data_IF_575570782406
#
_entry.id   IF_575570782406
#
_cell.length_a   1.000
_cell.length_b   1.000
_cell.length_c   1.000
_cell.angle_alpha   90.00
_cell.angle_beta   90.00
_cell.angle_gamma   90.00
#
_symmetry.space_group_name_H-M   'P 1'
#
loop_
_entity.id
_entity.type
_entity.pdbx_description
1 polymer ?
#
# COMPACT_ATOMS: atom_id res chain seq x y z
N UNK A 1 27.55 -6.80 9.40
CA UNK A 1 27.20 -6.12 7.58
C UNK A 1 25.74 -5.87 6.94
N UNK A 2 26.11 -4.64 6.96
CA UNK A 2 24.61 -4.27 7.07
C UNK A 2 24.07 -4.53 5.67
N UNK A 3 22.72 -5.49 6.02
CA UNK A 3 21.83 -5.77 4.81
C UNK A 3 21.64 -4.28 3.80
N UNK A 4 21.60 -4.34 2.36
CA UNK A 4 21.51 -3.20 1.24
C UNK A 4 19.94 -3.12 1.08
N UNK A 5 18.91 -2.52 2.14
CA UNK A 5 17.61 -2.95 2.18
C UNK A 5 17.52 -2.15 0.39
N UNK A 6 16.27 -3.52 -0.35
CA UNK A 6 16.02 -3.05 -1.82
C UNK A 6 14.99 -2.09 -1.61
N UNK A 7 14.66 -0.95 -2.14
CA UNK A 7 13.54 0.18 -2.32
C UNK A 7 12.39 -0.44 -3.76
N UNK A 8 11.20 -0.54 -2.75
CA UNK A 8 9.99 -0.63 -3.99
C UNK A 8 9.60 1.05 -4.40
N UNK A 9 9.04 0.81 -5.80
CA UNK A 9 8.35 2.36 -5.58
C UNK A 9 6.78 1.90 -5.98
N UNK A 10 5.73 2.75 -5.53
CA UNK A 10 4.52 2.49 -6.17
C UNK A 10 4.11 3.77 -6.59
N UNK A 11 3.54 3.69 -7.58
CA UNK A 11 3.01 4.28 -8.51
C UNK A 11 1.49 4.50 -8.60
N UNK A 12 0.89 5.49 -8.13
CA UNK A 12 -0.84 5.35 -8.14
C UNK A 12 -1.20 6.59 -9.23
N UNK A 13 -1.95 6.20 -10.36
CA UNK A 13 -2.65 6.97 -11.08
C UNK A 13 -3.84 6.95 -11.03
N UNK A 14 -4.57 7.76 -11.07
CA UNK A 14 -5.93 8.34 -11.04
C UNK A 14 -6.19 8.76 -12.65
N UNK A 15 -7.43 8.04 -13.10
CA UNK A 15 -7.61 8.10 -14.47
C UNK A 15 -9.14 8.19 -14.51
N UNK A 16 -9.71 8.85 -15.35
CA UNK A 16 -10.51 9.17 -15.91
C UNK A 16 -11.78 7.99 -16.65
N UNK A 17 -12.41 6.67 -16.20
CA UNK A 17 -12.63 5.89 -16.73
C UNK A 17 -13.95 5.41 -16.61
N UNK A 18 -14.40 4.63 -17.48
CA UNK A 18 -16.44 4.29 -16.99
C UNK A 18 -15.97 2.76 -16.14
N UNK A 19 -14.85 1.74 -15.98
CA UNK A 19 -14.78 0.52 -15.08
C UNK A 19 -13.55 0.45 -14.67
N UNK A 20 -13.27 -0.84 -14.16
CA UNK A 20 -12.06 -1.28 -13.91
C UNK A 20 -11.16 -1.33 -14.50
N UNK A 21 -11.63 -2.39 -15.68
CA UNK A 21 -11.33 -2.80 -17.22
C UNK A 21 -10.29 -1.67 -17.55
N UNK A 22 -11.24 -0.43 -17.83
CA UNK A 22 -10.81 0.26 -18.64
C UNK A 22 -9.62 1.41 -18.02
N UNK A 23 -9.75 1.62 -17.07
CA UNK A 23 -8.47 2.14 -15.81
C UNK A 23 -7.62 1.71 -16.28
N UNK A 24 -7.43 -0.18 -16.05
CA UNK A 24 -6.21 -0.70 -16.23
C UNK A 24 -5.71 -0.46 -17.62
N UNK A 25 -6.71 -0.36 -18.29
CA UNK A 25 -6.05 -0.52 -19.75
C UNK A 25 -5.25 0.79 -19.91
N UNK A 26 -6.40 1.74 -19.44
CA UNK A 26 -5.05 3.24 -19.78
C UNK A 26 -4.04 3.34 -19.42
N UNK A 27 -3.73 2.87 -18.05
CA UNK A 27 -2.19 2.35 -17.50
C UNK A 27 -1.19 1.31 -18.12
N UNK A 28 -1.91 0.84 -19.23
CA UNK A 28 -1.40 -0.44 -19.37
C UNK A 28 0.10 0.00 -20.31
N UNK A 29 -0.03 1.53 -20.70
CA UNK A 29 1.64 2.10 -21.83
C UNK A 29 2.42 2.29 -20.62
N UNK A 30 2.01 2.91 -19.56
CA UNK A 30 3.02 3.47 -18.67
C UNK A 30 3.57 1.78 -17.96
N UNK A 31 2.86 1.52 -17.27
CA UNK A 31 3.15 -0.32 -16.83
C UNK A 31 4.35 -0.55 -17.77
N UNK A 32 4.30 -1.22 -18.89
CA UNK A 32 5.15 -1.36 -19.85
C UNK A 32 6.82 -0.32 -20.09
N UNK A 33 6.01 0.89 -20.03
CA UNK A 33 7.38 1.75 -20.07
C UNK A 33 8.19 1.83 -18.76
N UNK A 34 7.28 1.23 -17.85
CA UNK A 34 8.46 1.32 -16.69
C UNK A 34 8.78 0.30 -16.30
N UNK A 35 8.46 -0.83 -16.98
CA UNK A 35 8.67 -2.50 -16.77
C UNK A 35 8.05 -2.44 -14.99
N UNK A 36 6.50 -2.18 -14.95
CA UNK A 36 6.40 -2.26 -13.48
C UNK A 36 5.18 -3.36 -13.79
N UNK A 37 4.38 -3.53 -12.66
CA UNK A 37 2.96 -4.61 -12.76
C UNK A 37 2.07 -3.80 -11.70
N UNK A 38 0.70 -3.71 -12.62
CA UNK A 38 -0.75 -3.59 -11.51
C UNK A 38 -0.61 -4.23 -10.67
N UNK A 39 -0.66 -3.65 -9.40
CA UNK A 39 -0.98 -4.34 -8.10
C UNK A 39 -2.44 -3.96 -7.57
N UNK A 40 -2.84 -3.08 -7.58
CA UNK A 40 -4.60 -2.46 -7.04
C UNK A 40 -4.93 -1.79 -8.33
N UNK A 41 -6.17 -1.39 -8.23
CA UNK A 41 -7.34 -1.00 -8.15
C UNK A 41 -8.36 -0.46 -7.89
N UNK A 42 -8.94 0.78 -7.76
CA UNK A 42 -9.94 1.04 -7.28
C UNK A 42 -10.78 2.60 -7.29
N UNK A 43 -12.00 2.56 -7.35
CA UNK A 43 -12.99 3.68 -7.50
C UNK A 43 -13.07 4.20 -6.41
N UNK A 44 -12.71 5.68 -7.14
CA UNK A 44 -12.67 7.21 -6.25
C UNK A 44 -13.76 7.45 -6.87
N UNK A 45 -15.03 7.75 -7.55
CA UNK A 45 -16.13 8.24 -7.81
C UNK A 45 -16.28 8.70 -6.57
N UNK A 46 -16.23 8.59 -5.37
CA UNK A 46 -16.66 9.58 -4.32
C UNK A 46 -15.76 11.17 -4.25
N UNK A 47 -14.94 11.08 -5.18
CA UNK A 47 -14.26 12.29 -5.05
C UNK A 47 -14.35 12.96 -6.45
N UNK A 48 -14.88 12.48 -7.94
CA UNK A 48 -14.77 12.71 -8.68
C UNK A 48 -15.16 12.22 -9.28
N UNK A 49 -16.97 11.98 -10.10
CA UNK A 49 -17.46 11.05 -11.01
C UNK A 49 -17.08 10.39 -12.09
N UNK A 50 -16.85 9.10 -12.38
CA UNK A 50 -15.81 8.46 -12.98
C UNK A 50 -14.42 8.46 -12.69
N UNK A 51 -13.62 8.53 -11.81
CA UNK A 51 -12.74 8.43 -11.26
C UNK A 51 -12.01 7.52 -10.80
N UNK A 52 -11.15 6.29 -11.62
CA UNK A 52 -10.75 4.90 -10.87
C UNK A 52 -9.08 5.66 -10.33
N UNK A 53 -8.60 4.94 -9.83
CA UNK A 53 -7.37 4.84 -9.03
C UNK A 53 -6.25 3.62 -9.34
N UNK A 54 -5.14 3.45 -10.35
CA UNK A 54 -4.85 1.92 -10.80
C UNK A 54 -2.76 2.32 -10.19
N UNK A 55 -2.84 1.63 -9.00
CA UNK A 55 -1.56 1.46 -8.65
C UNK A 55 -0.28 0.47 -9.23
N UNK A 56 0.89 0.70 -9.46
CA UNK A 56 1.26 -0.17 -10.47
C UNK A 56 2.79 -0.22 -9.49
N UNK A 57 3.26 -1.74 -9.10
CA UNK A 57 4.83 -1.89 -7.81
C UNK A 57 5.86 -1.78 -9.29
N UNK A 58 6.94 -0.94 -9.09
CA UNK A 58 8.47 -1.47 -9.57
C UNK A 58 9.65 -1.07 -8.61
N UNK A 59 10.11 -2.70 -9.05
CA UNK A 59 11.40 -2.89 -8.36
C UNK A 59 12.15 -1.60 -8.15
N UNK A 60 12.98 -0.91 -7.66
CA UNK A 60 13.78 0.07 -7.49
C UNK A 60 14.88 -0.10 -7.78
N UNK A 61 16.19 0.17 -8.81
CA UNK A 61 17.58 -0.11 -8.88
C UNK A 61 18.51 0.58 -7.61
N UNK A 62 17.92 1.45 -7.07
CA UNK A 62 18.59 2.06 -6.11
C UNK A 62 18.67 1.16 -4.36
N UNK A 63 19.52 0.92 -3.90
CA UNK A 63 19.80 0.43 -2.84
C UNK A 63 20.00 1.39 -1.30
N UNK A 64 19.70 1.17 -0.47
CA UNK A 64 20.49 1.79 1.04
C UNK A 64 19.43 1.87 2.24
N UNK A 65 19.68 1.77 3.04
CA UNK A 65 19.04 2.32 4.65
C UNK A 65 18.29 3.45 5.16
N UNK A 66 18.60 4.96 4.24
CA UNK A 66 18.33 5.98 4.47
C UNK A 66 17.52 6.75 3.41
N UNK A 67 17.23 8.17 4.25
CA UNK A 67 16.16 8.93 3.74
C UNK A 67 17.05 9.50 2.24
N UNK A 68 18.08 9.84 2.16
CA UNK A 68 18.72 9.62 1.19
C UNK A 68 18.73 9.09 -0.05
N UNK A 69 18.50 7.35 -0.09
CA UNK A 69 18.03 6.69 -1.12
C UNK A 69 16.41 6.53 -1.28
N UNK A 70 15.64 6.71 -0.36
CA UNK A 70 14.29 7.20 -0.64
C UNK A 70 13.57 7.90 -1.16
N UNK A 71 14.12 9.55 -1.01
CA UNK A 71 14.57 10.45 -2.11
C UNK A 71 14.69 10.04 -3.46
N UNK A 72 15.84 9.57 -3.01
CA UNK A 72 16.61 9.89 -4.88
C UNK A 72 15.85 8.64 -5.67
N UNK A 73 15.34 7.34 -5.40
CA UNK A 73 14.49 6.46 -5.80
C UNK A 73 13.18 7.63 -6.67
N UNK A 74 12.52 8.40 -6.07
CA UNK A 74 11.54 9.00 -6.13
C UNK A 74 11.85 9.60 -7.51
N UNK A 75 13.24 10.44 -7.07
CA UNK A 75 13.78 11.98 -7.72
C UNK A 75 13.71 11.80 -8.95
N UNK A 76 14.82 10.16 -9.31
CA UNK A 76 15.33 9.34 -10.27
C UNK A 76 14.03 8.52 -11.32
N UNK A 77 12.96 8.15 -10.81
CA UNK A 77 11.74 7.92 -11.60
C UNK A 77 11.65 8.96 -12.15
N UNK A 78 10.96 10.08 -11.19
CA UNK A 78 10.42 11.18 -12.27
C UNK A 78 11.33 12.07 -13.34
N UNK A 79 12.58 11.67 -12.75
CA UNK A 79 13.65 12.16 -13.80
C UNK A 79 13.16 11.21 -15.17
N UNK A 80 13.06 9.74 -15.14
CA UNK A 80 12.94 8.85 -16.50
C UNK A 80 11.84 9.18 -16.83
N UNK A 81 10.51 10.21 -16.54
CA UNK A 81 9.59 10.02 -17.38
C UNK A 81 9.73 11.29 -17.74
N UNK A 82 10.47 12.48 -17.46
CA UNK A 82 10.70 14.03 -18.38
C UNK A 82 11.47 14.65 -17.04
N UNK A 83 11.53 15.89 -17.83
CA UNK A 83 12.19 16.70 -17.61
C UNK A 83 10.99 17.81 -16.82
N UNK A 84 9.86 17.81 -17.24
CA UNK A 84 8.83 18.31 -16.50
C UNK A 84 8.36 17.65 -15.37
N UNK A 85 8.63 16.50 -15.24
CA UNK A 85 8.17 15.82 -13.84
C UNK A 85 9.08 16.21 -12.74
N UNK A 86 10.48 16.07 -13.31
CA UNK A 86 11.72 16.32 -12.73
C UNK A 86 11.60 17.52 -11.75
N UNK A 87 10.55 18.59 -11.92
CA UNK A 87 10.18 19.74 -10.79
C UNK A 87 9.47 19.22 -9.90
N UNK A 88 9.11 18.29 -9.98
CA UNK A 88 7.72 17.80 -8.60
C UNK A 88 8.90 17.79 -7.16
N UNK A 89 8.40 18.48 -6.13
CA UNK A 89 8.85 18.61 -4.71
C UNK A 89 8.29 16.96 -4.15
N UNK A 90 9.90 16.27 -3.85
CA UNK A 90 10.24 15.46 -3.14
C UNK A 90 9.76 15.50 -1.66
N UNK A 91 8.89 14.86 -0.97
CA UNK A 91 8.97 14.76 0.57
C UNK A 91 9.58 13.43 1.31
N UNK A 92 10.00 13.18 2.07
CA UNK A 92 10.94 11.86 2.83
C UNK A 92 10.65 12.24 3.91
N UNK A 93 10.36 10.80 4.89
CA UNK A 93 9.90 10.81 5.96
C UNK A 93 9.84 9.63 5.86
N UNK A 94 10.91 8.55 6.21
CA UNK A 94 11.15 7.29 6.85
C UNK A 94 9.97 6.52 7.32
N UNK A 95 9.42 5.46 6.75
CA UNK A 95 10.23 4.64 5.83
C UNK A 95 9.62 4.48 4.70
N UNK A 96 8.78 6.23 4.20
CA UNK A 96 8.83 6.45 2.81
C UNK A 96 8.98 7.86 2.12
N UNK A 97 9.05 7.84 0.72
CA UNK A 97 9.05 9.28 0.38
C UNK A 97 8.21 9.22 -0.76
N UNK A 98 8.10 10.26 -1.36
CA UNK A 98 6.80 10.12 -2.15
C UNK A 98 6.56 11.89 -3.01
N UNK A 99 6.11 12.08 -3.62
CA UNK A 99 6.24 13.00 -4.87
C UNK A 99 4.85 13.16 -5.41
N UNK A 100 3.86 14.21 -5.56
CA UNK A 100 2.69 14.19 -6.27
C UNK A 100 3.00 14.94 -7.29
N UNK A 101 2.57 14.27 -8.80
CA UNK A 101 2.09 15.26 -9.58
C UNK A 101 0.72 15.43 -10.06
N UNK A 102 0.35 16.74 -9.38
CA UNK A 102 -0.66 17.29 -9.77
C UNK A 102 -0.78 18.02 -10.95
N UNK A 103 -1.14 17.39 -12.23
CA UNK A 103 -0.79 18.16 -13.40
C UNK A 103 -1.54 17.75 -14.81
N UNK A 104 -3.07 17.81 -14.71
CA UNK A 104 -3.96 16.66 -15.63
C UNK A 104 -3.47 16.67 -17.08
N UNK A 105 -2.35 17.76 -17.48
CA UNK A 105 -2.31 17.68 -19.64
C UNK A 105 -0.86 16.81 -18.94
N UNK A 106 0.21 17.01 -18.13
CA UNK A 106 1.22 15.86 -18.05
C UNK A 106 1.08 14.57 -17.87
N UNK A 107 0.13 14.24 -16.70
CA UNK A 107 -0.01 12.91 -16.39
C UNK A 107 -1.34 12.26 -17.55
N UNK A 108 -2.30 12.98 -18.16
CA UNK A 108 -2.77 12.41 -19.43
C UNK A 108 -2.01 12.44 -20.67
N UNK A 109 -0.88 12.95 -20.78
CA UNK A 109 0.43 12.50 -22.17
C UNK A 109 0.93 10.94 -21.53
N UNK A 110 1.05 10.57 -20.63
CA UNK A 110 1.50 9.94 -19.84
C UNK A 110 0.66 8.61 -19.75
N UNK A 111 -0.58 8.81 -19.29
CA UNK A 111 -1.63 7.83 -18.96
C UNK A 111 -3.28 8.45 -19.64
N UNK A 112 -3.52 7.88 -20.90
CA UNK A 112 -4.70 8.71 -21.17
C UNK A 112 -6.33 8.94 -20.11
N UNK A 113 -6.57 9.88 -20.00
CA UNK A 113 -7.44 10.05 -19.22
C UNK A 113 -7.01 10.47 -17.78
N UNK A 114 -5.52 10.51 -17.37
CA UNK A 114 -4.43 10.35 -16.50
C UNK A 114 -5.10 12.03 -15.49
N UNK A 115 -5.39 12.34 -14.22
CA UNK A 115 -5.15 13.61 -14.08
C UNK A 115 -4.26 13.43 -12.93
N UNK A 116 -3.92 13.03 -12.20
CA UNK A 116 -2.75 12.84 -11.15
C UNK A 116 -2.08 11.52 -10.76
N UNK A 117 -1.00 11.39 -10.24
CA UNK A 117 -0.25 10.56 -10.14
C UNK A 117 0.37 10.75 -9.01
N UNK A 118 0.76 9.91 -7.87
CA UNK A 118 1.64 10.04 -6.80
C UNK A 118 2.36 8.40 -7.22
N UNK A 119 3.90 9.18 -6.57
CA UNK A 119 5.25 8.32 -7.00
C UNK A 119 5.62 8.00 -5.09
N UNK A 120 5.86 6.82 -4.53
CA UNK A 120 6.16 6.67 -3.42
C UNK A 120 7.47 5.41 -3.34
N UNK A 121 8.51 5.53 -2.56
CA UNK A 121 9.42 5.00 -2.52
C UNK A 121 9.27 4.30 -0.96
N UNK A 122 9.46 2.88 -0.95
CA UNK A 122 9.11 2.41 0.49
C UNK A 122 10.85 1.84 0.42
N UNK A 123 10.87 1.28 2.01
CA UNK A 123 12.29 0.36 2.34
C UNK A 123 11.45 -0.49 2.79
N UNK A 124 12.14 -1.73 2.13
CA UNK A 124 11.89 -3.07 2.95
C UNK A 124 11.64 -3.98 2.02
N UNK A 125 12.13 -3.51 0.58
CA UNK A 125 12.28 -4.62 -0.31
C UNK A 125 10.52 -5.82 -0.36
N UNK A 126 10.19 -6.13 -1.88
CA UNK A 126 9.00 -6.91 -2.19
C UNK A 126 9.11 -8.16 -1.54
N UNK A 127 7.95 -7.96 0.17
CA UNK A 127 7.60 -9.17 0.63
C UNK A 127 6.08 -9.16 0.21
N UNK A 128 5.99 -8.26 -0.80
CA UNK A 128 4.28 -8.16 -1.33
C UNK A 128 4.48 -9.22 -1.90
N UNK A 129 4.96 -10.02 -2.62
CA UNK A 129 4.80 -11.44 -3.60
C UNK A 129 6.40 -11.84 -3.70
N UNK A 130 5.93 -13.22 -3.16
CA UNK A 130 7.30 -13.51 -3.17
C UNK A 130 7.91 -14.06 -4.56
N UNK A 131 9.07 -13.74 -4.52
CA UNK A 131 10.25 -13.71 -5.93
C UNK A 131 9.69 -15.25 -6.42
N UNK A 132 8.38 -14.53 -6.98
CA UNK A 132 7.92 -15.75 -8.34
C UNK A 132 9.17 -15.74 -9.14
N UNK A 133 10.39 -16.69 -9.65
CA UNK A 133 10.95 -16.75 -10.55
C UNK A 133 9.75 -17.31 -11.96
N UNK A 134 9.78 -16.51 -12.77
CA UNK A 134 9.55 -17.04 -14.10
C UNK A 134 8.25 -17.80 -13.99
N UNK A 135 7.43 -17.38 -14.77
CA UNK A 135 6.16 -18.27 -15.20
C UNK A 135 5.93 -18.19 -16.74
N UNK A 136 6.28 -19.28 -17.54
CA UNK A 136 6.24 -19.39 -18.68
C UNK A 136 4.97 -19.62 -19.30
N UNK A 137 4.47 -18.62 -20.35
CA UNK A 137 3.08 -19.01 -20.82
C UNK A 137 2.98 -19.74 -21.26
N UNK A 138 3.17 -20.99 -21.80
CA UNK A 138 3.13 -22.22 -21.79
C UNK A 138 2.73 -23.16 -20.60
N UNK A 139 2.52 -22.75 -19.19
CA UNK A 139 2.36 -23.38 -17.81
C UNK A 139 0.78 -23.10 -17.78
N UNK A 140 0.33 -24.40 -17.50
CA UNK A 140 -1.61 -24.65 -17.04
C UNK A 140 -1.66 -23.51 -15.75
N UNK A 141 -2.72 -22.91 -15.85
CA UNK A 141 -2.68 -21.94 -14.51
C UNK A 141 -2.59 -22.64 -13.34
N UNK A 142 -1.17 -22.34 -12.28
CA UNK A 142 -1.73 -22.62 -11.24
C UNK A 142 -2.74 -22.85 -10.54
N UNK A 143 -3.22 -23.79 -9.66
CA UNK A 143 -4.90 -23.43 -8.86
C UNK A 143 -4.37 -22.18 -8.37
N UNK A 144 -5.67 -21.39 -8.54
CA UNK A 144 -5.43 -19.99 -7.63
C UNK A 144 -5.69 -20.78 -6.02
N UNK A 145 -4.29 -20.42 -5.51
CA UNK A 145 -4.31 -20.52 -3.65
C UNK A 145 -5.66 -20.29 -3.56
N UNK A 146 -6.52 -20.96 -2.76
CA UNK A 146 -7.53 -20.63 -2.66
C UNK A 146 -6.73 -20.22 -1.28
N UNK A 147 -7.76 -18.58 -1.13
CA UNK A 147 -7.07 -18.22 0.21
C UNK A 147 -7.51 -18.42 1.43
N UNK A 148 -6.56 -17.66 2.72
CA UNK A 148 -6.85 -18.56 3.95
C UNK A 148 -8.25 -18.75 3.97
N UNK A 149 -9.51 -20.14 4.38
CA UNK A 149 -10.26 -20.36 4.68
C UNK A 149 -10.80 -19.49 6.24
N UNK A 150 -12.04 -18.91 6.34
CA UNK A 150 -11.97 -18.46 7.92
C UNK A 150 -12.13 -19.89 8.80
N UNK A 151 -12.01 -21.17 8.37
CA UNK A 151 -12.32 -21.70 9.29
C UNK A 151 -10.85 -22.73 9.30
N UNK A 152 -10.35 -23.31 10.46
CA UNK A 152 -9.24 -24.01 10.74
C UNK A 152 -9.39 -25.67 10.13
N UNK A 153 -8.32 -26.86 10.48
CA UNK A 153 -8.51 -28.05 9.80
C UNK A 153 -9.42 -28.46 10.38
N UNK A 154 -9.70 -28.22 12.16
CA UNK A 154 -10.42 -28.69 12.92
C UNK A 154 -11.88 -28.08 12.93
N UNK A 155 -12.25 -27.17 12.13
CA UNK A 155 -13.64 -26.25 12.15
C UNK A 155 -13.67 -25.52 13.17
N UNK A 156 -12.68 -25.20 13.48
CA UNK A 156 -12.86 -23.51 14.30
C UNK A 156 -12.23 -22.41 13.47
N UNK A 157 -13.22 -21.14 14.09
CA UNK A 157 -12.80 -20.25 13.06
C UNK A 157 -11.24 -19.72 13.59
N UNK A 158 -10.79 -18.80 12.41
CA UNK A 158 -9.02 -18.71 12.59
C UNK A 158 -9.31 -16.81 13.06
N UNK A 159 -8.59 -16.84 13.42
CA UNK A 159 -8.42 -15.38 13.64
C UNK A 159 -8.39 -14.38 13.29
N UNK A 160 -8.99 -13.05 12.98
CA UNK A 160 -9.06 -11.84 11.79
C UNK A 160 -7.27 -10.94 12.19
N UNK A 161 -7.12 -10.68 10.84
CA UNK A 161 -6.11 -9.52 10.73
C UNK A 161 -6.56 -8.12 10.69
N UNK A 162 -6.96 -7.13 11.60
CA UNK A 162 -7.09 -6.22 11.19
C UNK A 162 -6.08 -4.82 11.23
N UNK A 163 -6.37 -4.08 10.38
CA UNK A 163 -5.31 -2.79 10.31
C UNK A 163 -6.15 -1.45 10.32
N UNK A 164 -5.42 -0.64 11.41
CA UNK A 164 -5.99 0.80 11.56
C UNK A 164 -4.98 2.05 10.59
N UNK A 165 -5.21 2.94 9.93
CA UNK A 165 -3.98 3.45 9.51
C UNK A 165 -4.84 5.19 9.85
N UNK A 166 -4.51 5.93 10.65
CA UNK A 166 -4.05 7.00 10.73
C UNK A 166 -3.77 8.25 9.47
N UNK A 167 -4.62 8.80 8.74
CA UNK A 167 -3.29 10.07 7.68
C UNK A 167 -3.99 11.23 8.06
N UNK A 168 -2.74 12.03 7.64
CA UNK A 168 -2.91 13.72 7.84
C UNK A 168 -3.74 14.04 6.50
N UNK A 169 -4.76 14.62 6.74
CA UNK A 169 -6.00 14.85 5.50
C UNK A 169 -7.23 15.38 6.15
N UNK A 170 -8.22 16.00 5.56
CA UNK A 170 -9.95 16.49 6.18
C UNK A 170 -10.30 15.64 5.56
N UNK A 171 -10.29 15.13 4.31
CA UNK A 171 -11.25 14.11 3.61
C UNK A 171 -11.36 12.97 3.86
N UNK A 172 -12.28 11.94 3.73
CA UNK A 172 -12.19 10.76 3.97
C UNK A 172 -11.41 10.01 2.65
N UNK A 173 -12.12 10.20 1.71
CA UNK A 173 -10.90 9.77 0.36
C UNK A 173 -9.36 10.08 0.40
N UNK A 174 -9.20 11.19 0.49
CA UNK A 174 -7.63 11.57 1.09
C UNK A 174 -6.71 10.22 1.80
N UNK A 175 -7.80 9.91 2.81
CA UNK A 175 -7.23 8.71 3.80
C UNK A 175 -7.37 7.00 3.53
N UNK A 176 -8.00 6.81 1.87
CA UNK A 176 -8.53 5.45 1.90
C UNK A 176 -7.44 5.02 1.00
N UNK A 177 -6.62 6.19 0.11
CA UNK A 177 -5.84 5.70 -0.50
C UNK A 177 -4.42 5.05 0.07
N UNK A 178 -3.28 6.04 1.45
CA UNK A 178 -2.53 5.65 2.02
C UNK A 178 -3.41 4.35 2.86
N UNK A 179 -4.14 4.05 3.54
CA UNK A 179 -4.84 2.91 3.96
C UNK A 179 -4.50 2.20 2.88
N UNK A 180 -5.51 2.48 1.84
CA UNK A 180 -5.58 0.58 1.07
C UNK A 180 -3.87 0.17 0.98
N UNK A 181 -3.00 1.51 0.04
CA UNK A 181 -1.88 1.17 0.18
C UNK A 181 -1.43 0.23 0.90
N UNK A 182 -1.14 0.81 2.47
CA UNK A 182 -0.35 -0.17 3.60
C UNK A 182 -1.07 -1.59 3.79
N UNK A 183 -2.22 -1.97 3.52
CA UNK A 183 -3.31 -3.04 3.53
C UNK A 183 -2.96 -3.97 2.46
N UNK A 184 -2.88 -3.57 0.92
CA UNK A 184 -2.03 -4.28 0.36
C UNK A 184 -1.02 -5.34 0.37
N UNK A 185 -0.39 -4.43 1.55
CA UNK A 185 1.17 -5.47 1.64
C UNK A 185 1.19 -6.37 3.34
N UNK A 186 -0.47 -6.51 3.30
CA UNK A 186 -1.04 -7.39 4.29
C UNK A 186 -2.32 -8.32 3.86
N UNK A 187 -2.53 -8.30 3.13
CA UNK A 187 -3.83 -8.94 2.20
C UNK A 187 -4.42 -8.30 0.94
N UNK A 188 -4.92 -9.26 -0.10
CA UNK A 188 -5.17 -9.01 -1.42
C UNK A 188 -6.81 -8.86 -1.11
N UNK A 189 -7.73 -9.18 0.42
CA UNK A 189 -8.81 -9.56 0.46
C UNK A 189 -9.11 -8.49 1.37
N UNK A 190 -7.97 -7.36 1.60
CA UNK A 190 -8.98 -6.35 2.44
C UNK A 190 -9.87 -5.32 2.63
N UNK A 191 -11.12 -5.21 3.33
CA UNK A 191 -12.49 -4.55 3.16
C UNK A 191 -11.85 -3.43 4.34
N UNK A 192 -12.54 -2.02 4.06
CA UNK A 192 -12.59 -0.71 4.81
C UNK A 192 -13.81 -1.02 5.66
N UNK A 193 -13.90 -1.39 6.94
CA UNK A 193 -15.12 -1.33 8.09
C UNK A 193 -15.48 -0.48 8.50
N UNK A 194 -14.91 0.87 8.78
CA UNK A 194 -14.74 1.86 9.21
C UNK A 194 -14.27 3.04 8.86
N UNK A 195 -14.91 4.28 8.97
CA UNK A 195 -14.34 5.51 8.98
C UNK A 195 -14.76 6.45 9.88
N UNK A 196 -13.40 7.50 10.70
CA UNK A 196 -13.38 8.36 11.74
C UNK A 196 -12.79 9.83 11.06
N UNK A 197 -13.39 10.47 11.28
CA UNK A 197 -13.05 11.98 10.91
C UNK A 197 -12.62 12.57 12.32
N UNK A 198 -11.41 13.23 12.73
CA UNK A 198 -10.89 13.88 13.74
C UNK A 198 -9.53 14.81 13.07
N UNK A 199 -10.02 15.90 12.85
CA UNK A 199 -9.27 16.68 11.93
C UNK A 199 -7.92 17.51 12.95
N UNK A 200 -7.01 17.16 12.53
CA UNK A 200 -6.56 17.01 10.98
C UNK A 200 -6.09 15.15 10.64
N UNK A 201 -6.86 14.63 11.30
CA UNK A 201 -6.85 12.78 10.58
C UNK A 201 -7.98 12.56 10.61
N UNK A 202 -7.61 11.43 9.71
CA UNK A 202 -8.87 10.68 9.39
C UNK A 202 -8.25 9.23 9.55
N UNK A 203 -8.88 8.46 10.55
CA UNK A 203 -8.44 6.90 10.45
C UNK A 203 -9.82 6.22 9.31
N UNK A 204 -8.93 5.01 9.31
CA UNK A 204 -9.30 3.90 8.27
C UNK A 204 -9.33 2.37 8.93
N UNK A 205 -10.09 1.97 9.28
CA UNK A 205 -10.34 0.78 9.48
C UNK A 205 -10.18 -0.45 8.90
N UNK A 206 -9.90 -1.63 9.16
CA UNK A 206 -9.82 -2.12 7.88
C UNK A 206 -9.71 -3.58 8.37
N UNK A 207 -10.86 -4.58 7.91
CA UNK A 207 -10.12 -6.38 8.02
C UNK A 207 -9.43 -6.49 7.12
N UNK A 208 -8.61 -7.30 7.15
CA UNK A 208 -8.01 -8.29 6.14
C UNK A 208 -7.88 -9.37 5.89
N UNK A 209 -8.56 -9.95 6.67
CA UNK A 209 -9.35 -11.18 6.81
C UNK A 209 -8.84 -12.27 7.92
N UNK A 210 -9.21 -13.88 7.65
CA UNK A 210 -8.49 -14.49 8.86
C UNK A 210 -6.94 -15.18 8.35
N UNK A 211 -6.19 -15.09 9.14
CA UNK A 211 -5.00 -15.54 9.30
C UNK A 211 -4.60 -16.76 9.97
N UNK A 212 -2.91 -17.45 9.70
CA UNK A 212 -2.88 -18.77 10.27
C UNK A 212 -2.00 -18.01 11.12
N UNK A 213 -1.49 -18.59 12.66
CA UNK A 213 -0.67 -18.58 13.75
C UNK A 213 -1.49 -18.19 14.89
N UNK A 214 -1.19 -18.28 15.81
CA UNK A 214 -1.45 -17.69 17.15
C UNK A 214 -1.78 -15.97 16.81
N UNK A 215 -2.36 -15.27 17.58
CA UNK A 215 -2.51 -13.70 17.51
C UNK A 215 -1.21 -13.21 17.81
N UNK A 216 0.14 -13.33 18.64
CA UNK A 216 1.52 -12.90 18.71
C UNK A 216 2.05 -13.01 17.65
N UNK A 217 1.91 -14.41 17.06
CA UNK A 217 2.40 -14.55 15.38
C UNK A 217 1.90 -13.67 14.12
N UNK A 218 0.65 -13.68 14.10
CA UNK A 218 -0.17 -13.02 12.88
C UNK A 218 0.41 -11.84 13.24
N UNK A 219 0.56 -10.67 14.40
CA UNK A 219 0.58 -9.57 14.85
C UNK A 219 2.48 -9.22 14.41
N UNK A 220 3.54 -10.08 14.74
CA UNK A 220 4.86 -10.18 14.66
C UNK A 220 5.27 -10.22 13.52
N UNK A 221 4.11 -11.58 12.22
CA UNK A 221 4.46 -11.42 11.02
C UNK A 221 4.22 -10.35 9.82
N UNK A 222 2.69 -9.61 10.15
CA UNK A 222 2.27 -8.35 9.61
C UNK A 222 3.18 -7.48 9.89
N UNK A 223 3.96 -7.46 11.07
CA UNK A 223 4.98 -5.99 11.58
C UNK A 223 6.14 -6.38 10.82
N UNK A 224 7.03 -7.67 10.70
CA UNK A 224 7.89 -7.88 9.66
C UNK A 224 7.60 -7.62 8.52
N UNK A 225 6.54 -7.85 7.88
CA UNK A 225 5.66 -7.80 6.60
C UNK A 225 6.04 -5.78 6.04
N UNK A 226 5.34 -5.40 7.23
CA UNK A 226 5.66 -4.04 6.92
C UNK A 226 6.97 -3.31 7.19
N UNK A 227 7.77 -3.76 7.44
CA UNK A 227 9.10 -3.26 8.17
C UNK A 227 9.24 -2.10 8.98
N UNK A 228 10.01 -1.30 8.93
CA UNK A 228 10.02 0.06 9.70
C UNK A 228 10.73 0.20 10.84
N UNK A 229 11.09 0.96 11.76
CA UNK A 229 11.34 0.65 13.02
C UNK A 229 10.48 1.81 13.74
N UNK A 230 10.38 1.63 15.65
CA UNK A 230 9.62 2.69 16.37
C UNK A 230 8.06 1.92 16.26
N UNK A 231 7.71 0.82 16.24
CA UNK A 231 6.95 -0.11 16.68
C UNK A 231 6.61 -0.28 18.50
N UNK A 232 5.69 0.30 18.65
CA UNK A 232 5.75 -0.18 20.18
C UNK A 232 5.66 -1.49 20.32
N UNK A 233 5.81 -1.71 21.84
CA UNK A 233 5.85 -2.97 21.88
C UNK A 233 4.61 -3.83 21.68
N UNK A 234 4.45 -5.24 21.55
CA UNK A 234 3.06 -6.25 20.92
C UNK A 234 2.94 -6.14 22.66
N UNK A 235 1.57 -5.57 22.32
CA UNK A 235 0.56 -5.85 23.50
C UNK A 235 -0.14 -7.34 23.07
N UNK A 236 -0.49 -8.27 24.08
CA UNK A 236 -1.16 -9.07 23.91
C UNK A 236 -2.17 -9.46 25.38
N UNK A 237 -3.16 -9.06 25.00
CA UNK A 237 -4.48 -9.52 25.79
C UNK A 237 -5.29 -11.19 25.32
N UNK A 238 -6.26 -11.69 26.13
CA UNK A 238 -6.80 -12.89 26.15
C UNK A 238 -7.21 -13.05 24.26
N UNK A 239 -7.72 -11.62 23.92
CA UNK A 239 -8.23 -12.42 22.85
C UNK A 239 -7.42 -11.52 21.13
N UNK A 240 -7.17 -10.49 21.63
CA UNK A 240 -6.24 -9.42 20.94
C UNK A 240 -4.82 -9.44 20.89
N UNK A 241 -4.32 -9.10 19.91
CA UNK A 241 -2.62 -8.86 19.83
C UNK A 241 -2.28 -7.77 19.00
N UNK A 242 -1.92 -6.68 19.64
CA UNK A 242 -1.60 -5.35 18.69
C UNK A 242 -0.64 -4.43 19.29
N UNK A 243 0.00 -4.22 17.56
CA UNK A 243 1.22 -3.14 17.47
C UNK A 243 0.84 -1.82 17.01
N UNK A 244 1.53 -0.87 17.43
CA UNK A 244 1.31 0.13 16.64
C UNK A 244 2.63 0.69 16.10
N UNK A 245 2.74 1.36 15.30
CA UNK A 245 3.53 2.38 14.39
C UNK A 245 3.13 3.92 14.99
N UNK A 246 3.83 5.24 15.07
CA UNK A 246 3.43 6.31 15.30
C UNK A 246 4.14 7.45 14.33
N UNK A 247 4.03 8.04 13.67
CA UNK A 247 5.19 9.01 13.35
C UNK A 247 5.21 10.42 14.18
N UNK A 248 6.72 10.46 14.37
CA UNK A 248 6.82 10.95 15.89
C UNK A 248 8.21 12.52 15.40
N UNK A 249 7.78 13.68 14.99
CA UNK A 249 6.57 14.60 15.34
C UNK A 249 5.71 13.91 14.15
N UNK A 250 4.36 14.17 14.62
CA UNK A 250 3.13 14.28 13.22
C UNK A 250 3.34 14.82 11.97
N UNK A 251 3.15 14.05 10.77
CA UNK A 251 3.65 14.78 9.78
C UNK A 251 2.52 15.68 9.48
N UNK A 252 2.77 16.54 8.38
CA UNK A 252 1.98 18.09 8.04
C UNK A 252 0.86 17.58 6.67
N UNK A 253 1.37 16.17 6.55
CA UNK A 253 0.40 15.29 5.42
C UNK A 253 1.11 13.37 5.35
N UNK A 254 -0.03 13.15 4.99
CA UNK A 254 0.28 11.49 4.66
C UNK A 254 -0.17 10.55 6.25
N UNK A 255 0.11 9.29 5.98
CA UNK A 255 0.59 8.29 6.86
C UNK A 255 0.93 8.99 8.21
N UNK A 256 0.22 9.03 9.65
CA UNK A 256 0.41 9.58 10.66
C UNK A 256 0.72 8.44 12.08
N UNK A 257 0.25 7.22 11.52
CA UNK A 257 0.21 6.12 12.04
C UNK A 257 -0.60 4.98 11.86
N UNK A 258 0.08 3.65 11.90
CA UNK A 258 -0.55 2.51 11.64
C UNK A 258 -0.62 1.69 12.65
N UNK A 259 -1.99 1.09 13.61
CA UNK A 259 -2.18 -0.04 14.40
C UNK A 259 -2.21 -1.40 13.45
N UNK A 260 -1.69 -2.43 13.83
CA UNK A 260 -2.45 -3.91 13.61
C UNK A 260 -2.50 -4.62 14.41
N UNK A 261 -3.21 -5.35 14.78
CA UNK A 261 -4.02 -6.22 15.67
C UNK A 261 -4.58 -7.24 14.84
N UNK A 262 -4.28 -8.75 15.44
CA UNK A 262 -4.75 -9.97 15.51
C UNK A 262 -6.27 -9.88 16.51
N UNK A 263 -7.05 -10.21 15.99
CA UNK A 263 -8.28 -10.60 17.23
C UNK A 263 -8.94 -11.82 17.02
N UNK A 264 -9.27 -12.78 18.04
CA UNK A 264 -10.17 -13.86 18.33
C UNK A 264 -11.29 -13.46 17.45
N UNK A 265 -12.30 -14.81 16.49
CA UNK A 265 -13.36 -14.42 16.30
C UNK A 265 -14.26 -14.54 17.69
N UNK A 266 -13.86 -15.01 19.11
CA UNK A 266 -15.39 -15.07 19.59
C UNK A 266 -15.32 -13.73 20.03
N UNK A 267 -14.46 -12.20 19.90
CA UNK A 267 -14.73 -11.12 20.79
C UNK A 267 -15.77 -10.33 19.59
N UNK A 268 -15.90 -11.18 18.34
CA UNK A 268 -17.40 -10.37 17.25
C UNK A 268 -18.84 -10.15 17.58
N UNK A 269 -19.07 -10.17 18.57
CA UNK A 269 -20.56 -10.50 18.76
C UNK A 269 -20.81 -9.24 19.63
#
# INVERSE_FOLDING_TARGET
MAENTELELLITVVVAADDEPSARAACRGLVQRIGGRIVASGDCSDEEPGCWSVTISRGSAETGQHVAGLSRAVRNFLRALGPDYARHRVSCEPPTAWAVVDHPDLVGDLVGGGERMLVEAWSGGSILFGRSDLADPDEPPAQVSQGIGDVDEHGNLRPRLRLLVEVVTERRAGAEWPARAVASRLSRTATITEYAIDPPLVRVAMDLGPALGDLPEIVLGAMSTLGGTGWSRLRVDEHRATTRWTAAPTPPSGVASIEISAIDPETDK
#
